data_IF_061384929420
#
_entry.id   IF_061384929420
#
_cell.length_a   1.000
_cell.length_b   1.000
_cell.length_c   1.000
_cell.angle_alpha   90.00
_cell.angle_beta   90.00
_cell.angle_gamma   90.00
#
_symmetry.space_group_name_H-M   'P 1'
#
loop_
_entity.id
_entity.type
_entity.pdbx_description
1 polymer ?
#
# COMPACT_ATOMS: atom_id res chain seq x y z
N UNK A 1 8.60 -4.83 -21.59
CA UNK A 1 7.45 -4.07 -21.62
C UNK A 1 6.33 -4.24 -20.96
N UNK A 2 5.61 -3.23 -20.98
CA UNK A 2 4.44 -3.34 -20.06
C UNK A 2 2.93 -3.09 -21.29
N UNK A 3 1.97 -4.31 -20.94
CA UNK A 3 0.98 -4.96 -22.15
C UNK A 3 -0.26 -3.77 -21.89
N UNK A 4 -0.88 -4.16 -20.36
CA UNK A 4 -2.49 -4.12 -20.12
C UNK A 4 -2.60 -2.29 -20.22
N UNK A 5 -3.78 -1.80 -20.46
CA UNK A 5 -4.68 -0.95 -20.40
C UNK A 5 -3.87 0.01 -19.66
N UNK A 6 -3.38 -0.12 -18.05
CA UNK A 6 -2.89 0.80 -17.28
C UNK A 6 -1.92 1.60 -17.49
N UNK A 7 -1.48 0.51 -18.80
CA UNK A 7 0.52 1.70 -18.19
C UNK A 7 0.12 2.07 -19.84
N UNK A 8 -0.87 2.74 -20.58
CA UNK A 8 -1.20 3.66 -21.42
C UNK A 8 -1.17 4.95 -21.23
N UNK A 9 -1.69 5.21 -19.79
CA UNK A 9 -1.46 6.52 -19.24
C UNK A 9 -0.57 6.75 -18.30
N UNK A 10 0.60 7.31 -18.71
CA UNK A 10 1.24 7.36 -17.62
C UNK A 10 1.19 8.66 -17.07
N UNK A 11 1.16 8.82 -15.74
CA UNK A 11 1.15 9.81 -15.61
C UNK A 11 2.30 10.87 -14.65
N UNK A 12 2.49 11.45 -15.43
CA UNK A 12 3.71 12.82 -15.28
C UNK A 12 3.26 13.18 -16.09
N UNK A 13 3.53 14.65 -16.37
CA UNK A 13 4.04 15.94 -17.28
C UNK A 13 3.80 15.57 -18.55
N UNK A 14 2.57 16.31 -19.48
CA UNK A 14 2.55 16.71 -20.47
C UNK A 14 2.74 15.86 -21.83
N UNK A 15 2.06 14.40 -21.94
CA UNK A 15 1.47 14.20 -22.98
C UNK A 15 0.66 12.63 -22.93
N UNK A 16 -1.02 12.50 -22.94
CA UNK A 16 -1.32 11.08 -23.04
C UNK A 16 -1.56 10.02 -23.53
N UNK A 17 -0.07 10.42 -24.77
CA UNK A 17 0.18 9.57 -25.69
C UNK A 17 1.72 9.04 -25.68
N UNK A 18 2.79 8.98 -25.23
CA UNK A 18 3.79 8.08 -25.44
C UNK A 18 3.39 6.77 -25.53
N UNK A 19 3.42 6.31 -26.32
CA UNK A 19 3.92 5.29 -27.34
C UNK A 19 5.49 5.52 -27.10
N UNK A 20 6.33 4.80 -25.82
CA UNK A 20 8.01 4.84 -26.23
C UNK A 20 8.61 4.32 -25.17
N UNK A 21 9.45 4.66 -25.52
CA UNK A 21 10.94 3.77 -24.37
C UNK A 21 10.93 4.88 -23.70
N UNK A 22 11.71 4.35 -22.00
CA UNK A 22 11.62 4.79 -20.99
C UNK A 22 12.99 4.62 -20.49
N UNK A 23 14.38 4.96 -20.57
CA UNK A 23 15.28 4.26 -20.14
C UNK A 23 15.55 4.25 -18.37
N UNK A 24 15.22 3.71 -17.77
CA UNK A 24 15.65 3.77 -16.00
C UNK A 24 16.80 4.00 -16.03
N UNK A 25 17.19 5.14 -15.78
CA UNK A 25 18.53 5.60 -15.81
C UNK A 25 19.02 6.18 -14.24
N UNK A 26 18.03 5.79 -13.71
CA UNK A 26 18.12 5.83 -11.81
C UNK A 26 18.07 5.10 -11.07
N UNK A 27 18.38 3.73 -11.70
CA UNK A 27 18.77 2.98 -10.66
C UNK A 27 19.82 1.78 -10.92
N UNK A 28 19.93 1.29 -9.48
CA UNK A 28 21.36 0.36 -9.86
C UNK A 28 21.86 -0.27 -11.09
N UNK A 29 20.72 -0.84 -11.55
CA UNK A 29 20.50 -1.98 -13.22
C UNK A 29 19.94 -1.20 -14.30
N UNK A 30 20.48 -0.54 -15.57
CA UNK A 30 19.42 -0.17 -16.65
C UNK A 30 18.40 -1.31 -17.29
N UNK A 31 17.48 -0.53 -17.10
CA UNK A 31 16.74 -0.94 -18.53
C UNK A 31 15.84 -0.57 -19.36
N UNK A 32 15.46 -0.97 -20.61
CA UNK A 32 14.37 -0.07 -21.37
C UNK A 32 13.37 -0.57 -21.01
N UNK A 33 12.19 0.17 -20.63
CA UNK A 33 10.62 0.28 -20.19
C UNK A 33 9.68 0.51 -21.51
N UNK A 34 9.14 -0.14 -21.89
CA UNK A 34 8.15 0.31 -23.16
C UNK A 34 6.63 -0.44 -23.08
N UNK A 35 5.75 0.59 -23.47
CA UNK A 35 4.72 0.37 -23.70
C UNK A 35 4.09 -0.07 -24.99
N UNK A 36 4.84 -0.29 -25.92
CA UNK A 36 4.68 -0.28 -27.61
C UNK A 36 4.37 -1.83 -27.85
N UNK A 37 3.26 -2.44 -28.35
CA UNK A 37 2.98 -3.96 -28.70
C UNK A 37 3.27 -4.32 -29.93
N UNK A 38 4.50 -3.49 -30.54
CA UNK A 38 5.24 -4.23 -31.32
C UNK A 38 6.44 -4.39 -30.70
N UNK A 39 6.67 -4.30 -29.71
CA UNK A 39 7.96 -4.23 -29.04
C UNK A 39 8.29 -6.03 -28.20
N UNK A 40 6.54 -6.51 -28.14
CA UNK A 40 6.32 -8.05 -27.51
C UNK A 40 7.31 -8.49 -27.76
N UNK A 41 7.85 -9.14 -29.09
CA UNK A 41 8.51 -10.50 -29.38
C UNK A 41 10.47 -10.05 -29.15
N UNK A 42 10.64 -8.41 -29.02
CA UNK A 42 12.32 -8.85 -28.67
C UNK A 42 12.20 -7.61 -26.69
N UNK A 43 11.15 -8.02 -25.85
CA UNK A 43 11.30 -8.08 -24.46
C UNK A 43 11.43 -9.28 -24.20
N UNK A 44 12.19 -8.73 -23.24
CA UNK A 44 12.49 -10.08 -21.81
C UNK A 44 11.61 -10.43 -20.97
N UNK A 45 10.77 -9.53 -20.83
CA UNK A 45 9.90 -9.33 -19.71
C UNK A 45 8.65 -8.54 -20.17
N UNK A 46 7.24 -9.19 -19.66
CA UNK A 46 6.16 -8.78 -20.28
C UNK A 46 5.26 -8.61 -19.09
N UNK A 47 4.91 -7.42 -18.62
CA UNK A 47 4.12 -7.08 -17.27
C UNK A 47 3.07 -6.52 -17.62
N UNK A 48 1.97 -7.81 -16.58
CA UNK A 48 0.37 -7.49 -16.47
C UNK A 48 -0.01 -6.73 -15.58
N UNK A 49 -0.59 -5.76 -15.51
CA UNK A 49 -1.43 -5.29 -14.95
C UNK A 49 -3.31 -5.88 -14.54
N UNK A 50 -2.78 -6.80 -13.57
CA UNK A 50 -3.77 -8.38 -13.24
C UNK A 50 -5.45 -7.56 -13.87
N UNK A 51 -5.34 -6.51 -12.72
CA UNK A 51 -7.19 -5.99 -12.88
C UNK A 51 -7.29 -5.43 -13.95
N UNK A 52 -6.28 -5.02 -15.12
CA UNK A 52 -7.12 -4.46 -16.43
C UNK A 52 -6.58 -5.76 -17.73
N UNK A 53 -6.60 -6.64 -17.29
CA UNK A 53 -6.38 -7.71 -17.95
C UNK A 53 -7.37 -8.62 -19.19
N UNK A 54 -7.30 -8.72 -20.25
CA UNK A 54 -8.19 -9.07 -20.79
C UNK A 54 -7.89 -10.48 -21.81
N UNK A 55 -8.32 -11.24 -21.67
CA UNK A 55 -7.71 -12.50 -22.66
C UNK A 55 -7.85 -12.19 -24.17
N UNK A 56 -8.70 -11.55 -24.38
CA UNK A 56 -8.35 -11.25 -26.17
C UNK A 56 -7.59 -10.14 -26.59
N UNK A 57 -7.21 -9.66 -25.52
CA UNK A 57 -6.33 -8.83 -25.88
C UNK A 57 -4.28 -9.21 -25.69
N UNK A 58 -4.19 -10.63 -25.38
CA UNK A 58 -3.30 -11.25 -24.72
C UNK A 58 -2.08 -11.31 -26.07
N UNK A 59 -0.66 -10.89 -25.85
CA UNK A 59 0.22 -11.38 -27.09
C UNK A 59 -0.05 -13.02 -28.08
N UNK A 60 0.16 -12.57 -29.30
CA UNK A 60 -0.70 -13.62 -30.04
C UNK A 60 0.80 -14.87 -30.14
N UNK A 61 1.82 -14.35 -29.72
CA UNK A 61 2.94 -15.42 -29.70
C UNK A 61 3.24 -15.17 -27.91
N UNK A 62 4.15 -16.18 -27.33
CA UNK A 62 4.64 -16.16 -26.54
C UNK A 62 6.05 -16.68 -26.21
N UNK A 63 7.04 -16.29 -26.33
CA UNK A 63 8.15 -16.71 -26.91
C UNK A 63 8.54 -17.71 -25.60
N UNK A 64 8.89 -18.57 -25.15
CA UNK A 64 9.85 -19.53 -23.90
C UNK A 64 10.51 -18.96 -23.43
N UNK A 65 11.78 -18.01 -23.99
CA UNK A 65 12.60 -17.28 -22.93
C UNK A 65 11.81 -16.21 -22.34
N UNK A 66 11.00 -15.81 -22.77
CA UNK A 66 10.07 -14.54 -21.92
C UNK A 66 9.41 -14.75 -20.90
N UNK A 67 9.70 -13.58 -19.90
CA UNK A 67 9.16 -13.76 -18.82
C UNK A 67 7.70 -13.18 -18.47
N UNK A 68 6.70 -13.71 -18.41
CA UNK A 68 5.27 -12.69 -18.35
C UNK A 68 4.68 -12.83 -16.69
N UNK A 69 4.64 -11.46 -16.49
CA UNK A 69 4.32 -11.49 -14.51
C UNK A 69 3.68 -10.62 -14.30
N UNK A 70 2.71 -11.33 -13.36
CA UNK A 70 1.42 -10.72 -12.58
C UNK A 70 2.11 -9.72 -11.78
N UNK A 71 1.37 -8.54 -11.85
CA UNK A 71 1.33 -7.12 -11.02
C UNK A 71 0.17 -6.78 -11.13
N UNK A 72 -0.55 -6.29 -9.46
CA UNK A 72 -1.02 -6.00 -8.96
C UNK A 72 -0.99 -5.04 -7.30
N UNK A 73 -1.02 -4.20 -7.53
CA UNK A 73 -1.22 -3.37 -5.99
C UNK A 73 -2.41 -3.12 -5.19
N UNK A 74 -3.67 -3.51 -5.68
CA UNK A 74 -4.61 -3.58 -5.27
C UNK A 74 -4.97 -5.23 -4.52
N UNK A 75 -5.33 -5.30 -3.84
CA UNK A 75 -5.76 -6.65 -2.88
C UNK A 75 -6.29 -7.48 -3.57
N UNK A 76 -6.43 -9.27 -3.02
CA UNK A 76 -7.31 -9.82 -3.56
C UNK A 76 -8.70 -9.62 -3.92
N UNK A 77 -10.02 -9.38 -3.19
CA UNK A 77 -10.77 -8.92 -2.93
C UNK A 77 -11.15 -8.15 -4.29
N UNK A 78 -10.21 -6.81 -4.44
CA UNK A 78 -10.10 -5.77 -5.67
C UNK A 78 -9.46 -6.45 -7.13
N UNK A 79 -9.32 -7.83 -7.57
CA UNK A 79 -8.49 -7.96 -8.35
C UNK A 79 -9.27 -7.58 -9.45
N UNK A 80 -10.54 -7.75 -9.46
CA UNK A 80 -11.69 -7.37 -11.01
C UNK A 80 -11.49 -8.36 -11.93
N UNK A 81 -10.44 -9.19 -12.18
CA UNK A 81 -10.08 -10.02 -13.18
C UNK A 81 -11.10 -11.76 -12.46
N UNK A 82 -11.39 -12.67 -13.57
CA UNK A 82 -12.33 -13.04 -13.47
C UNK A 82 -11.68 -14.65 -14.10
N UNK A 83 -11.19 -14.49 -14.78
CA UNK A 83 -10.43 -15.71 -15.46
C UNK A 83 -9.37 -16.41 -15.28
N UNK A 84 -9.37 -16.32 -14.36
CA UNK A 84 -8.07 -16.80 -13.47
C UNK A 84 -7.79 -18.53 -14.02
N UNK A 85 -8.85 -19.17 -14.68
CA UNK A 85 -8.72 -20.85 -14.99
C UNK A 85 -7.85 -20.56 -16.28
N UNK A 86 -8.05 -19.59 -16.86
CA UNK A 86 -7.60 -19.33 -18.41
C UNK A 86 -5.89 -19.18 -18.21
N UNK A 87 -5.43 -18.54 -17.07
CA UNK A 87 -4.05 -17.89 -17.18
C UNK A 87 -3.01 -19.17 -16.10
N UNK A 88 -3.81 -20.17 -16.00
CA UNK A 88 -2.81 -21.16 -15.69
C UNK A 88 -1.31 -21.09 -16.00
N UNK A 89 -0.25 -21.58 -15.48
CA UNK A 89 0.45 -21.31 -16.07
C UNK A 89 1.46 -20.50 -16.88
N UNK A 90 0.63 -19.41 -16.88
CA UNK A 90 0.51 -18.05 -17.49
C UNK A 90 2.03 -17.10 -16.76
N UNK A 91 1.60 -16.97 -15.83
CA UNK A 91 2.76 -15.98 -14.48
C UNK A 91 4.11 -16.94 -14.38
N UNK A 92 5.23 -16.21 -14.78
CA UNK A 92 6.39 -17.21 -14.53
C UNK A 92 7.27 -16.12 -12.72
N UNK A 93 6.83 -14.83 -12.85
CA UNK A 93 7.25 -14.25 -12.02
C UNK A 93 5.99 -13.09 -11.30
N UNK A 94 5.93 -12.56 -10.36
CA UNK A 94 4.97 -11.95 -9.29
C UNK A 94 5.86 -10.77 -9.01
N UNK A 95 4.73 -9.83 -8.95
CA UNK A 95 5.65 -8.01 -8.95
C UNK A 95 4.11 -7.86 -7.96
N UNK A 96 4.20 -7.82 -6.37
CA UNK A 96 2.98 -6.95 -5.84
C UNK A 96 3.66 -6.74 -4.61
N UNK A 97 2.70 -6.15 -3.67
CA UNK A 97 2.79 -5.66 -1.93
C UNK A 97 3.25 -6.89 -1.13
N UNK A 98 3.15 -8.13 -1.76
CA UNK A 98 3.33 -9.56 -0.84
C UNK A 98 4.62 -9.62 -0.91
N UNK A 99 5.14 -9.93 0.34
CA UNK A 99 6.68 -10.40 0.77
C UNK A 99 7.03 -11.72 0.14
N UNK A 100 6.01 -12.67 -0.16
CA UNK A 100 6.00 -13.55 -0.75
C UNK A 100 6.46 -13.46 -2.40
N UNK A 101 6.31 -12.70 -2.98
CA UNK A 101 6.37 -12.07 -4.52
C UNK A 101 7.79 -12.65 -5.38
N UNK A 102 8.59 -12.64 -6.24
CA UNK A 102 8.97 -12.99 -6.77
C UNK A 102 10.27 -11.23 -6.54
N UNK A 103 9.06 -10.37 -7.41
CA UNK A 103 9.64 -8.67 -7.20
C UNK A 103 8.42 -7.98 -6.16
N UNK A 104 8.99 -8.15 -4.83
CA UNK A 104 8.70 -7.14 -3.70
C UNK A 104 8.23 -6.08 -4.06
N UNK A 105 6.94 -5.30 -3.92
CA UNK A 105 7.02 -3.59 -4.41
C UNK A 105 6.35 -3.19 -3.28
N UNK A 106 6.59 -2.78 -1.49
CA UNK A 106 5.71 -1.74 -0.86
C UNK A 106 5.40 -0.72 -1.59
N UNK A 107 3.93 -0.38 -0.68
CA UNK A 107 4.07 0.88 -0.74
C UNK A 107 5.10 2.42 -0.09
N UNK A 108 5.51 1.55 0.72
CA UNK A 108 6.79 2.39 1.78
C UNK A 108 7.50 1.45 2.45
N UNK A 109 8.90 2.12 3.31
CA UNK A 109 9.59 1.30 3.73
C UNK A 109 9.81 2.66 4.83
N UNK A 110 10.17 1.83 5.94
CA UNK A 110 10.63 2.66 7.14
C UNK A 110 12.08 1.83 7.38
N UNK A 111 12.81 2.90 7.36
CA UNK A 111 14.61 2.30 7.35
C UNK A 111 15.70 3.08 8.34
N UNK A 112 16.59 2.46 9.38
CA UNK A 112 17.41 2.89 9.91
C UNK A 112 17.95 4.01 9.18
N UNK A 113 18.56 5.53 9.64
CA UNK A 113 18.58 6.44 9.49
C UNK A 113 20.09 6.13 9.66
N UNK A 114 21.09 6.67 8.57
CA UNK A 114 22.39 6.39 8.52
C UNK A 114 23.51 7.55 9.44
N UNK A 115 23.00 8.42 9.30
CA UNK A 115 23.68 9.73 10.21
C UNK A 115 22.31 10.02 11.09
N UNK A 116 23.09 10.83 12.39
CA UNK A 116 22.49 11.34 13.48
C UNK A 116 22.25 12.75 12.94
N UNK A 117 21.14 12.70 12.18
CA UNK A 117 20.32 14.04 11.69
C UNK A 117 20.30 15.32 13.07
N UNK A 118 20.51 16.15 12.69
CA UNK A 118 20.61 16.77 13.78
C UNK A 118 18.59 17.02 14.35
N UNK A 119 18.26 16.44 15.98
CA UNK A 119 17.27 17.02 16.12
C UNK A 119 16.46 17.79 16.31
N UNK A 120 15.66 18.08 15.20
CA UNK A 120 14.89 19.21 14.81
C UNK A 120 13.77 18.93 16.29
N UNK A 121 14.17 20.29 17.05
CA UNK A 121 13.05 19.98 18.35
C UNK A 121 11.83 20.76 18.44
N UNK A 122 11.28 19.76 17.38
CA UNK A 122 10.05 20.35 16.77
C UNK A 122 9.27 20.01 18.43
N UNK A 123 8.36 21.14 18.99
CA UNK A 123 8.11 20.59 20.37
C UNK A 123 6.54 19.91 20.21
N UNK A 124 6.82 18.41 20.17
CA UNK A 124 5.58 18.01 20.27
C UNK A 124 4.61 17.88 21.29
N UNK A 125 4.58 18.60 22.58
CA UNK A 125 4.27 19.25 23.74
C UNK A 125 3.31 19.97 22.93
N UNK A 126 3.52 21.19 22.31
CA UNK A 126 3.36 22.05 20.98
C UNK A 126 2.09 21.49 20.64
N UNK A 127 2.36 20.81 19.55
CA UNK A 127 1.44 20.00 18.64
C UNK A 127 0.61 19.28 19.29
N UNK A 128 0.65 19.00 20.59
CA UNK A 128 -0.15 17.63 21.40
C UNK A 128 -1.11 18.81 21.64
N UNK A 129 -0.96 20.00 22.41
CA UNK A 129 -1.51 20.87 22.94
C UNK A 129 -2.59 21.94 21.94
N UNK A 130 -2.24 21.47 20.94
CA UNK A 130 -2.59 21.98 19.15
C UNK A 130 -3.76 21.32 19.19
N UNK A 131 -3.85 19.96 19.18
CA UNK A 131 -4.59 19.23 18.88
C UNK A 131 -6.08 19.04 19.87
N UNK A 132 -7.25 18.86 19.28
CA UNK A 132 -9.06 19.66 19.91
C UNK A 132 -9.68 18.31 18.91
N UNK A 133 -9.55 17.72 18.25
CA UNK A 133 -10.12 16.20 18.06
C UNK A 133 -9.40 15.01 18.18
N UNK A 134 -9.98 13.85 18.36
CA UNK A 134 -9.92 12.65 18.67
C UNK A 134 -9.17 12.06 16.86
N UNK A 135 -9.96 11.31 16.25
CA UNK A 135 -9.36 10.79 15.01
C UNK A 135 -9.90 11.54 13.64
N UNK A 136 -8.93 11.27 12.50
CA UNK A 136 -9.46 11.75 11.51
C UNK A 136 -9.29 10.63 10.30
N UNK A 137 -10.17 10.41 9.37
CA UNK A 137 -10.40 8.83 8.49
C UNK A 137 -10.77 9.85 7.19
N UNK A 138 -9.38 9.51 6.60
CA UNK A 138 -9.34 10.38 4.72
C UNK A 138 -9.72 9.03 4.17
N UNK A 139 -11.32 8.98 3.36
CA UNK A 139 -11.26 7.82 2.91
C UNK A 139 -12.31 7.81 1.57
N UNK A 140 -12.11 7.36 0.43
CA UNK A 140 -12.96 7.49 -0.99
C UNK A 140 -13.60 6.52 -1.18
N UNK A 141 -12.66 4.80 -0.97
CA UNK A 141 -13.74 4.15 -1.15
C UNK A 141 -14.32 3.52 -0.41
N UNK A 142 -15.95 3.51 -0.06
CA UNK A 142 -16.79 2.75 0.77
C UNK A 142 -17.22 1.39 -0.14
N UNK A 143 -18.06 1.03 1.34
CA UNK A 143 -18.60 -0.22 1.10
C UNK A 143 -17.58 -1.75 1.25
N UNK A 144 -16.25 -1.72 1.63
CA UNK A 144 -15.30 -2.36 1.15
C UNK A 144 -15.19 -4.21 1.99
N UNK A 145 -14.70 -4.66 1.41
CA UNK A 145 -14.94 -6.22 1.68
C UNK A 145 -14.25 -6.01 3.66
N UNK A 146 -13.07 -5.43 3.82
CA UNK A 146 -12.88 -5.50 5.36
C UNK A 146 -14.11 -4.80 6.28
N UNK A 147 -14.88 -4.24 5.73
CA UNK A 147 -16.37 -3.89 6.72
C UNK A 147 -15.66 -2.75 7.66
N UNK A 148 -14.21 -2.04 7.70
CA UNK A 148 -13.74 -0.89 7.74
C UNK A 148 -14.96 0.52 8.46
N UNK A 149 -15.62 0.42 7.19
CA UNK A 149 -17.17 1.25 7.95
C UNK A 149 -18.27 0.98 8.66
N UNK A 150 -18.21 -0.72 9.04
CA UNK A 150 -19.20 -0.40 10.23
C UNK A 150 -18.30 -0.62 11.39
N UNK A 151 -16.59 -0.82 11.38
CA UNK A 151 -16.12 -1.26 12.61
C UNK A 151 -15.98 0.33 13.32
N UNK A 152 -15.18 1.45 12.34
CA UNK A 152 -15.97 3.16 12.22
C UNK A 152 -17.26 3.52 12.98
N UNK A 153 -18.24 3.54 12.37
CA UNK A 153 -19.13 3.04 12.41
C UNK A 153 -19.57 2.87 14.04
N UNK A 154 -19.29 2.13 14.64
CA UNK A 154 -19.42 1.73 15.86
C UNK A 154 -18.43 2.31 16.95
N UNK A 155 -17.53 2.45 16.69
CA UNK A 155 -16.07 3.01 17.42
C UNK A 155 -16.82 4.31 17.51
N UNK A 156 -17.28 5.05 16.70
CA UNK A 156 -17.88 6.42 16.58
C UNK A 156 -19.35 6.80 17.89
N UNK A 157 -19.18 5.95 18.18
CA UNK A 157 -20.57 5.98 19.00
C UNK A 157 -19.61 6.24 20.75
N UNK A 158 -18.33 5.99 20.68
CA UNK A 158 -17.68 6.26 21.78
C UNK A 158 -16.65 7.20 21.38
N UNK A 159 -16.31 7.73 20.36
CA UNK A 159 -15.43 8.73 20.17
C UNK A 159 -15.60 9.85 19.06
N UNK A 160 -14.93 10.74 18.86
CA UNK A 160 -15.30 11.83 17.52
C UNK A 160 -14.14 10.93 16.61
N UNK A 161 -14.88 10.82 15.58
CA UNK A 161 -13.99 10.48 13.79
C UNK A 161 -14.41 11.19 13.18
N UNK A 162 -14.04 11.93 12.59
CA UNK A 162 -14.54 13.21 11.41
C UNK A 162 -14.01 12.46 10.41
N UNK A 163 -14.73 12.46 9.37
CA UNK A 163 -14.93 11.45 7.72
C UNK A 163 -14.39 12.73 6.82
N UNK A 164 -13.35 12.03 6.06
CA UNK A 164 -13.05 12.94 4.60
C UNK A 164 -13.92 12.33 3.88
N UNK A 165 -13.79 13.31 2.33
CA UNK A 165 -14.11 12.56 1.04
C UNK A 165 -15.13 11.51 0.69
N UNK A 166 -14.85 10.96 -0.43
CA UNK A 166 -16.82 10.38 -0.52
C UNK A 166 -17.42 9.77 0.41
N UNK A 167 -16.53 9.11 1.41
CA UNK A 167 -17.69 8.50 2.47
C UNK A 167 -17.81 9.13 3.81
N UNK A 168 -17.48 10.75 3.97
CA UNK A 168 -17.89 11.22 4.98
C UNK A 168 -18.43 12.87 3.84
N UNK A 169 -18.02 13.82 5.29
CA UNK A 169 -19.18 15.19 4.91
C UNK A 169 -18.34 16.60 4.43
N UNK A 170 -17.15 15.89 5.30
CA UNK A 170 -15.72 16.99 5.29
C UNK A 170 -14.90 16.61 3.79
N UNK A 171 -14.02 17.62 3.22
CA UNK A 171 -13.62 17.57 2.04
C UNK A 171 -12.36 17.76 2.05
N UNK A 172 -10.71 16.99 1.97
CA UNK A 172 -9.57 17.18 1.60
C UNK A 172 -9.64 17.40 0.05
N UNK A 173 -9.25 19.29 -0.01
CA UNK A 173 -9.29 19.46 -1.56
C UNK A 173 -8.16 18.48 -2.80
N UNK A 174 -8.81 18.29 -3.90
CA UNK A 174 -8.09 17.34 -4.40
C UNK A 174 -6.55 18.01 -5.05
N UNK A 175 -6.74 19.37 -5.35
CA UNK A 175 -5.49 19.80 -5.69
C UNK A 175 -4.06 19.74 -4.02
N UNK A 176 -4.71 19.62 -3.19
CA UNK A 176 -3.97 19.38 -1.95
C UNK A 176 -2.87 17.79 -1.57
N UNK A 177 -3.27 17.00 -2.45
CA UNK A 177 -3.32 15.69 -1.99
C UNK A 177 -2.83 15.34 -1.04
N UNK A 178 -1.78 14.80 -0.35
CA UNK A 178 -1.64 14.66 1.09
C UNK A 178 -1.24 15.37 1.93
N UNK A 179 -1.20 17.23 1.53
CA UNK A 179 -0.84 17.90 2.39
C UNK A 179 -1.85 18.43 3.24
N UNK A 180 -3.39 18.17 3.39
CA UNK A 180 -4.43 17.50 4.17
C UNK A 180 -3.41 17.43 5.69
N UNK A 181 -2.50 16.16 5.44
CA UNK A 181 -2.23 15.47 6.75
C UNK A 181 -1.45 16.53 7.38
N UNK A 182 -0.79 18.11 7.08
CA UNK A 182 -0.37 19.31 7.77
C UNK A 182 -1.10 19.62 8.32
N UNK A 183 -2.61 19.73 7.86
CA UNK A 183 -4.16 20.76 8.56
C UNK A 183 -3.82 19.46 9.82
N UNK A 184 -4.09 18.00 9.63
CA UNK A 184 -4.19 16.66 10.35
C UNK A 184 -3.69 16.70 11.87
N UNK A 185 -2.16 16.72 11.37
CA UNK A 185 -1.26 16.84 12.47
C UNK A 185 -1.11 18.03 13.62
N UNK A 186 -1.86 19.01 13.21
CA UNK A 186 -2.33 19.72 14.01
C UNK A 186 -3.62 20.06 14.70
N UNK A 187 -4.88 19.11 14.06
CA UNK A 187 -6.29 19.15 14.68
C UNK A 187 -6.75 17.95 15.76
N UNK A 188 -5.78 16.79 15.16
CA UNK A 188 -6.19 15.55 15.23
C UNK A 188 -5.23 14.55 16.31
N UNK A 189 -5.37 13.78 16.95
CA UNK A 189 -4.21 12.97 17.62
C UNK A 189 -4.06 11.81 16.79
N UNK A 190 -5.23 11.35 15.85
CA UNK A 190 -4.56 9.95 15.38
C UNK A 190 -5.30 9.71 14.08
N UNK A 191 -4.68 8.85 13.04
CA UNK A 191 -5.34 9.10 11.69
C UNK A 191 -5.48 7.75 11.49
N UNK A 192 -6.88 7.32 11.12
CA UNK A 192 -7.25 6.02 10.78
C UNK A 192 -7.01 5.72 9.41
N UNK A 193 -5.67 4.85 9.69
CA UNK A 193 -4.91 4.33 8.36
C UNK A 193 -5.67 2.75 7.82
N UNK A 194 -6.68 3.24 7.91
CA UNK A 194 -7.75 1.12 7.94
C UNK A 194 -7.56 1.13 6.45
N UNK A 195 -7.33 -0.33 5.85
CA UNK A 195 -7.20 -0.66 4.94
C UNK A 195 -8.72 -1.45 3.96
N UNK A 196 -8.42 -0.61 3.13
CA UNK A 196 -10.11 -1.64 2.17
C UNK A 196 -9.78 -3.14 2.23
N UNK A 197 -9.09 -3.63 2.57
CA UNK A 197 -9.11 -5.46 2.67
C UNK A 197 -8.34 -5.93 3.76
N UNK A 198 -8.61 -6.64 4.76
CA UNK A 198 -7.90 -7.32 5.42
C UNK A 198 -7.19 -8.66 5.16
N UNK A 199 -5.97 -8.12 4.11
CA UNK A 199 -5.15 -9.52 3.96
C UNK A 199 -3.70 -9.23 4.28
N UNK A 200 -3.03 -10.20 4.51
CA UNK A 200 -1.62 -10.72 4.50
C UNK A 200 -0.66 -9.91 3.53
N UNK A 201 0.16 -9.34 4.42
CA UNK A 201 1.16 -8.23 3.82
C UNK A 201 0.76 -6.53 3.36
N UNK A 202 -0.97 -6.76 3.46
CA UNK A 202 -1.83 -5.41 2.66
C UNK A 202 -1.25 -4.10 3.35
N UNK A 203 -0.51 -3.05 2.94
CA UNK A 203 -0.12 -2.33 4.11
C UNK A 203 0.07 -1.00 2.93
N UNK A 204 -0.93 0.18 2.65
CA UNK A 204 -0.88 0.84 1.48
C UNK A 204 -0.14 2.58 2.10
N UNK A 205 -0.51 3.38 0.73
CA UNK A 205 0.02 4.75 1.35
C UNK A 205 -0.75 5.40 3.01
N UNK A 206 -2.02 4.85 3.08
CA UNK A 206 -2.65 5.25 4.11
C UNK A 206 -1.66 5.33 5.48
N UNK A 207 -0.91 4.43 5.39
CA UNK A 207 0.18 4.18 6.92
C UNK A 207 1.34 4.93 6.46
N UNK A 208 1.56 5.09 5.54
CA UNK A 208 3.21 5.63 5.41
C UNK A 208 2.53 7.27 5.08
N UNK A 209 1.47 7.54 4.95
CA UNK A 209 1.08 9.04 4.78
C UNK A 209 0.94 9.46 5.97
N UNK A 210 0.21 8.85 7.04
CA UNK A 210 0.10 9.04 8.40
C UNK A 210 1.41 8.98 9.12
N UNK A 211 2.35 8.04 9.11
CA UNK A 211 3.72 7.89 9.86
C UNK A 211 4.70 9.47 9.09
N UNK A 212 4.40 10.02 8.23
CA UNK A 212 5.53 11.26 7.90
C UNK A 212 5.26 12.16 8.74
N UNK A 213 4.17 12.09 9.63
CA UNK A 213 3.01 13.87 10.30
C UNK A 213 3.02 13.11 11.88
N UNK A 214 3.46 14.46 12.06
CA UNK A 214 3.09 14.27 14.17
C UNK A 214 1.93 13.60 14.22
N UNK A 215 1.03 12.57 14.25
CA UNK A 215 -0.52 12.31 14.30
C UNK A 215 -0.20 10.56 14.43
N UNK A 216 -0.19 9.87 15.02
CA UNK A 216 -0.32 8.34 15.37
C UNK A 216 -1.58 7.44 14.49
N UNK A 217 -0.85 6.84 13.53
CA UNK A 217 -1.80 5.86 12.79
C UNK A 217 -2.35 5.02 13.45
N UNK A 218 -3.55 4.65 14.00
CA UNK A 218 -4.37 3.94 13.93
C UNK A 218 -4.60 2.49 12.80
N UNK A 219 -4.03 1.79 13.27
CA UNK A 219 -4.18 0.66 11.55
C UNK A 219 -4.95 -0.33 11.41
N UNK A 220 -5.81 -0.99 10.85
CA UNK A 220 -7.04 -1.69 10.38
C UNK A 220 -6.68 -2.64 9.04
N UNK A 221 -5.98 -3.95 8.76
CA UNK A 221 -5.02 -4.80 8.08
C UNK A 221 -4.89 -6.13 8.39
N UNK A 222 -4.42 -7.22 7.91
CA UNK A 222 -4.13 -8.49 7.67
C UNK A 222 -2.51 -7.97 7.82
N UNK A 223 -1.94 -7.22 7.63
CA UNK A 223 -0.24 -7.36 7.43
C UNK A 223 0.11 -7.61 9.29
N UNK A 224 1.23 -8.17 9.64
CA UNK A 224 2.15 -8.12 10.60
C UNK A 224 3.18 -6.83 10.59
N UNK A 225 2.47 -5.76 11.09
CA UNK A 225 2.80 -4.93 11.07
C UNK A 225 4.11 -4.40 11.70
N UNK A 226 4.54 -5.45 12.55
CA UNK A 226 5.97 -5.81 13.38
C UNK A 226 6.80 -5.81 12.60
N UNK A 227 6.46 -6.24 11.38
CA UNK A 227 7.79 -6.63 10.57
C UNK A 227 7.96 -5.47 9.36
N UNK A 228 6.99 -4.68 9.63
CA UNK A 228 7.04 -3.06 8.64
C UNK A 228 7.41 -1.91 9.34
N UNK A 229 6.95 -1.62 10.27
CA UNK A 229 7.22 -0.62 11.28
C UNK A 229 7.69 -0.89 12.74
N UNK A 230 8.59 -0.19 13.54
CA UNK A 230 9.47 -0.17 14.88
C UNK A 230 8.15 -0.28 15.75
N UNK A 231 8.31 -0.62 16.80
CA UNK A 231 7.12 -0.64 17.37
C UNK A 231 6.75 0.93 18.55
N UNK A 232 5.71 0.76 18.51
CA UNK A 232 5.01 2.25 19.19
C UNK A 232 5.46 3.08 18.07
N UNK A 233 5.62 2.59 16.64
CA UNK A 233 4.76 3.65 15.70
C UNK A 233 3.46 3.84 15.03
N UNK A 234 2.68 2.84 15.96
CA UNK A 234 0.89 2.76 15.42
C UNK A 234 0.41 2.16 16.53
N UNK A 235 -1.15 1.64 16.30
CA UNK A 235 -1.83 1.07 16.83
C UNK A 235 -2.49 0.43 15.97
N UNK A 236 -2.91 -1.18 16.36
CA UNK A 236 -3.11 -2.02 15.87
C UNK A 236 -4.90 -1.55 16.44
N UNK A 237 -5.82 -1.45 15.27
CA UNK A 237 -7.10 -1.92 15.83
C UNK A 237 -8.02 -3.15 16.10
N UNK A 238 -7.03 -3.94 15.17
CA UNK A 238 -7.59 -5.31 15.67
C UNK A 238 -6.61 -6.25 16.64
N UNK A 239 -5.83 -5.51 17.40
CA UNK A 239 -5.72 -6.14 19.17
C UNK A 239 -6.48 -5.63 20.09
N UNK A 240 -7.43 -5.15 19.96
CA UNK A 240 -8.81 -4.66 20.65
C UNK A 240 -9.21 -5.56 20.76
N UNK A 241 -10.25 -5.82 21.57
CA UNK A 241 -11.08 -6.46 22.02
C UNK A 241 -12.74 -6.29 20.99
N UNK A 242 -12.67 -4.85 20.96
CA UNK A 242 -13.84 -4.09 20.14
C UNK A 242 -13.57 -2.78 20.30
N UNK A 243 -14.44 -2.41 19.20
CA UNK A 243 -14.26 -0.94 18.40
C UNK A 243 -14.69 -0.03 19.70
N UNK A 244 -15.09 -0.28 20.59
CA UNK A 244 -15.43 0.03 21.97
C UNK A 244 -13.90 0.55 22.59
N UNK A 245 -13.62 -0.78 22.60
CA UNK A 245 -12.19 -0.39 23.88
C UNK A 245 -10.95 0.00 23.16
N UNK A 246 -11.48 -0.05 21.56
CA UNK A 246 -10.02 0.51 20.92
C UNK A 246 -10.37 2.41 21.56
N UNK A 247 -11.86 2.65 21.11
CA UNK A 247 -12.07 4.11 21.24
C UNK A 247 -11.96 4.79 22.79
N UNK A 248 -12.26 4.01 23.54
CA UNK A 248 -11.99 4.57 24.92
C UNK A 248 -10.50 4.33 25.25
N UNK A 249 -9.33 3.35 24.52
CA UNK A 249 -8.14 3.47 25.14
C UNK A 249 -7.48 4.99 24.34
N UNK A 250 -7.83 5.29 22.93
CA UNK A 250 -7.67 6.26 22.12
C UNK A 250 -8.00 7.97 23.08
N UNK A 251 -9.05 7.60 23.56
CA UNK A 251 -9.60 8.73 24.17
C UNK A 251 -8.78 9.14 25.75
N UNK A 252 -8.47 7.99 26.15
CA UNK A 252 -7.84 8.10 27.48
C UNK A 252 -5.81 8.53 26.08
N UNK A 253 -5.69 7.91 25.60
CA UNK A 253 -4.54 8.38 25.28
C UNK A 253 -4.05 9.42 24.79
N UNK A 254 -5.55 10.64 24.39
CA UNK A 254 -5.41 11.45 23.82
C UNK A 254 -5.04 12.64 24.72
N UNK A 255 -5.39 12.24 26.62
CA UNK A 255 -5.12 12.92 27.46
C UNK A 255 -4.03 12.86 28.31
N UNK A 256 -2.94 11.73 27.83
CA UNK A 256 -1.89 11.70 28.56
C UNK A 256 -0.65 11.91 27.22
N UNK A 257 0.19 12.92 27.52
CA UNK A 257 0.94 13.26 26.58
C UNK A 257 2.46 12.47 26.93
N UNK A 258 3.08 12.18 28.11
CA UNK A 258 3.96 11.49 28.16
C UNK A 258 3.79 9.48 27.58
N UNK A 259 2.39 9.51 27.58
CA UNK A 259 2.05 8.00 26.72
C UNK A 259 2.48 8.32 25.13
N UNK A 260 1.78 9.09 24.69
CA UNK A 260 0.92 9.73 23.79
C UNK A 260 2.59 9.97 22.58
N UNK A 261 3.58 10.53 23.56
CA UNK A 261 4.88 10.78 22.93
C UNK A 261 5.50 10.20 22.67
N UNK A 262 5.52 8.95 23.52
CA UNK A 262 6.21 7.99 23.48
C UNK A 262 6.37 7.17 21.42
N UNK A 263 5.03 6.97 21.18
CA UNK A 263 4.44 6.76 19.82
C UNK A 263 5.18 7.82 19.09
N UNK A 264 6.43 8.57 18.79
CA UNK A 264 7.11 9.48 17.95
C UNK A 264 8.64 9.05 18.05
N UNK A 265 8.81 8.38 19.24
CA UNK A 265 10.23 7.87 19.39
C UNK A 265 10.99 7.97 18.54
N UNK A 266 10.31 6.76 17.53
CA UNK A 266 11.06 5.90 16.78
C UNK A 266 12.02 6.47 15.21
N UNK A 267 11.12 8.26 15.35
CA UNK A 267 11.50 8.49 14.04
C UNK A 267 12.72 9.58 14.38
N UNK A 268 12.88 9.48 15.54
CA UNK A 268 14.71 10.13 15.40
C UNK A 268 15.93 8.95 14.90
N UNK A 269 15.22 7.90 14.53
CA UNK A 269 16.21 6.88 14.09
C UNK A 269 15.73 6.32 12.63
N UNK A 270 14.74 6.91 12.63
CA UNK A 270 14.26 6.32 11.25
C UNK A 270 13.59 7.09 10.18
N UNK A 271 13.46 7.03 9.38
CA UNK A 271 13.26 7.08 7.68
C UNK A 271 12.03 6.78 7.13
N UNK A 272 11.21 7.45 6.41
CA UNK A 272 10.37 6.41 5.73
C UNK A 272 10.46 7.25 4.39
N UNK A 273 10.53 5.91 3.25
CA UNK A 273 10.69 6.23 2.20
C UNK A 273 9.19 5.88 1.27
N UNK A 274 8.79 6.45 0.50
CA UNK A 274 7.22 6.01 -0.11
C UNK A 274 7.95 5.73 -1.23
N UNK A 275 6.60 4.69 -1.88
CA UNK A 275 6.79 4.05 -3.07
C UNK A 275 7.90 3.44 -3.86
N UNK A 276 8.79 3.06 -3.83
CA UNK A 276 9.97 2.43 -4.55
C UNK A 276 9.89 2.72 -5.93
N UNK A 277 10.07 2.53 -6.91
CA UNK A 277 10.55 2.57 -8.10
C UNK A 277 10.43 1.19 -8.50
N UNK A 278 8.83 0.41 -8.28
CA UNK A 278 8.67 -0.84 -8.68
C UNK A 278 9.75 -1.49 -9.74
N UNK A 279 9.51 -0.25 -10.73
CA UNK A 279 10.56 -0.95 -11.94
C UNK A 279 12.09 -0.86 -11.84
N UNK A 280 12.48 -0.28 -11.18
CA UNK A 280 13.75 -0.65 -10.53
C UNK A 280 14.00 -1.55 -9.82
N UNK A 281 13.17 -2.11 -9.14
CA UNK A 281 13.52 -3.49 -8.33
C UNK A 281 13.16 -4.51 -9.06
N UNK A 282 12.02 -4.55 -10.13
CA UNK A 282 12.11 -4.88 -11.21
C UNK A 282 13.64 -5.90 -12.35
N UNK A 283 14.48 -4.82 -12.68
CA UNK A 283 15.33 -4.20 -13.40
C UNK A 283 16.73 -5.00 -12.41
N UNK A 284 16.99 -4.78 -11.24
CA UNK A 284 17.39 -5.19 -10.48
C UNK A 284 17.76 -6.58 -10.16
N UNK A 285 16.02 -7.21 -9.97
CA UNK A 285 16.10 -8.46 -9.90
C UNK A 285 16.55 -8.95 -11.66
N UNK A 286 16.04 -8.63 -12.60
CA UNK A 286 16.69 -9.16 -13.69
C UNK A 286 17.82 -9.30 -14.01
N UNK A 287 18.67 -8.07 -13.74
CA UNK A 287 20.41 -7.89 -13.72
C UNK A 287 20.84 -9.21 -13.07
N UNK A 288 20.29 -9.53 -11.28
CA UNK A 288 21.15 -10.09 -10.47
C UNK A 288 20.90 -12.01 -10.59
N UNK A 289 19.47 -12.16 -10.98
CA UNK A 289 18.88 -13.21 -10.69
C UNK A 289 19.39 -14.34 -12.46
N UNK A 290 20.53 -14.09 -12.85
CA UNK A 290 20.97 -14.64 -14.28
C UNK A 290 20.69 -15.95 -14.10
N UNK A 291 20.82 -16.51 -12.98
CA UNK A 291 20.23 -18.46 -12.61
C UNK A 291 19.07 -18.99 -11.86
N UNK A 292 17.90 -17.78 -11.86
CA UNK A 292 16.63 -18.05 -11.43
C UNK A 292 15.83 -17.67 -13.14
N UNK A 293 16.40 -17.12 -14.34
CA UNK A 293 16.33 -16.49 -15.47
C UNK A 293 15.75 -18.12 -15.92
N UNK A 294 16.83 -19.34 -15.83
CA UNK A 294 16.57 -20.82 -16.11
C UNK A 294 15.31 -21.47 -15.39
N UNK A 295 14.42 -21.20 -13.76
CA UNK A 295 13.81 -21.53 -13.45
C UNK A 295 12.55 -21.21 -14.15
N UNK A 296 11.82 -22.45 -15.23
CA UNK A 296 10.51 -21.81 -15.63
C UNK A 296 9.41 -22.47 -15.06
N UNK A 297 10.18 -22.77 -13.70
CA UNK A 297 8.04 -22.74 -12.76
C UNK A 297 7.53 -21.66 -12.87
N UNK A 298 6.49 -21.94 -13.99
CA UNK A 298 5.52 -21.29 -13.53
C UNK A 298 4.55 -21.48 -12.63
N UNK A 299 3.89 -20.01 -11.85
CA UNK A 299 3.00 -20.49 -10.93
C UNK A 299 1.67 -21.35 -11.18
N UNK A 300 1.65 -22.58 -11.11
CA UNK A 300 0.94 -23.87 -11.51
C UNK A 300 -1.07 -23.23 -11.24
N UNK A 301 -0.97 -22.66 -9.86
CA UNK A 301 -1.92 -22.16 -9.99
C UNK A 301 -1.88 -20.68 -9.40
N UNK A 302 -2.00 -19.82 -9.91
CA UNK A 302 -1.70 -18.61 -9.46
C UNK A 302 -3.19 -17.79 -8.95
N UNK A 303 -4.08 -17.96 -8.58
CA UNK A 303 -5.52 -17.93 -8.29
C UNK A 303 -5.37 -18.50 -6.94
N UNK A 304 -4.74 -19.77 -6.41
CA UNK A 304 -5.03 -20.36 -5.39
C UNK A 304 -3.58 -19.79 -4.41
N UNK A 305 -2.66 -19.19 -5.65
CA UNK A 305 -1.44 -18.15 -4.89
C UNK A 305 -2.03 -17.03 -4.12
N UNK A 306 -2.86 -16.08 -5.25
CA UNK A 306 -3.55 -14.86 -5.12
C UNK A 306 -4.54 -14.67 -4.05
N UNK A 307 -5.53 -15.94 -4.34
CA UNK A 307 -7.11 -15.69 -3.49
C UNK A 307 -6.43 -16.17 -2.03
N UNK A 308 -6.23 -17.70 -1.94
CA UNK A 308 -6.30 -18.68 -1.24
C UNK A 308 -4.94 -18.31 0.00
N UNK A 309 -3.69 -18.18 -0.27
CA UNK A 309 -2.56 -17.46 0.44
C UNK A 309 -2.68 -16.45 1.08
N UNK A 310 -3.94 -15.50 0.09
CA UNK A 310 -3.64 -13.99 0.93
C UNK A 310 -4.15 -13.84 2.33
N UNK A 311 -4.86 -14.95 3.03
CA UNK A 311 -5.65 -14.90 4.10
C UNK A 311 -6.45 -13.84 4.20
N UNK A 312 -7.16 -13.11 3.32
CA UNK A 312 -7.96 -12.22 3.20
C UNK A 312 -9.19 -12.97 4.02
N UNK A 313 -9.74 -11.87 4.49
CA UNK A 313 -11.00 -11.74 5.72
C UNK A 313 -11.82 -10.73 5.82
N UNK A 314 -12.72 -10.34 6.67
CA UNK A 314 -14.00 -9.88 6.64
C UNK A 314 -13.69 -9.01 8.20
N UNK A 315 -14.07 -8.33 8.52
CA UNK A 315 -14.14 -8.22 10.02
C UNK A 315 -15.73 -8.24 10.04
N UNK A 316 -16.31 -9.49 11.65
CA UNK A 316 -17.49 -9.56 11.93
C UNK A 316 -17.38 -9.10 13.20
N UNK A 317 -18.61 -8.55 13.69
CA UNK A 317 -19.15 -8.07 14.79
C UNK A 317 -19.75 -8.93 15.74
N UNK A 318 -19.67 -10.53 15.41
CA UNK A 318 -20.20 -11.19 15.83
C UNK A 318 -19.29 -11.58 17.57
N UNK A 319 -17.98 -11.39 17.17
CA UNK A 319 -17.39 -11.97 18.69
C UNK A 319 -17.00 -10.98 19.30
N UNK A 320 -17.75 -9.39 19.82
CA UNK A 320 -18.18 -8.64 20.90
C UNK A 320 -18.98 -8.66 21.63
N UNK A 321 -20.07 -9.96 21.91
CA UNK A 321 -20.51 -9.74 22.81
C UNK A 321 -20.40 -10.73 24.17
#
# INVERSE_FOLDING_TARGET
MTWTKFFRRWYGTLNDRRIGEVLVENCAAKCLVTNDPRMVEYSDVVLFHVRNMNIKDFPTKRLSWQKWIFYLMEPPPNTEFQDFDLVNDMFIWTMTYRKDSDVYVPYGRILPRNSKAATTTRDMRDIWKSKSRTAVWLVSNCQTESKREMFVREMRRYMDVDVYDSCGNLTCAWFRGDSCYVDFERTYFFALAFENSICKDYVTEKFFNALKHDIVPVVFGGANYTRIAPHGAYIDALSFESPKHLAEYLVRLSKNYTEYATYFTWKDSHDIFEWDAGLCELCTALHNRFELLRDFSSYRDIKKWWFDKSHCRRWNSSSAT
#
